data_IF_983792912920
#
_entry.id   IF_983792912920
#
_cell.length_a   1.000
_cell.length_b   1.000
_cell.length_c   1.000
_cell.angle_alpha   90.00
_cell.angle_beta   90.00
_cell.angle_gamma   90.00
#
_symmetry.space_group_name_H-M   'P 1'
#
loop_
_entity.id
_entity.type
_entity.pdbx_description
1 polymer ?
#
# COMPACT_ATOMS: atom_id res chain seq x y z
N UNK A 1 0.95 13.38 20.38
CA UNK A 1 0.33 13.63 19.63
C UNK A 1 0.40 12.37 18.74
N UNK A 2 0.27 10.41 18.85
CA UNK A 2 0.96 10.00 18.12
C UNK A 2 -0.76 9.91 17.35
N UNK A 3 -0.18 10.42 15.65
CA UNK A 3 -1.37 10.07 15.09
C UNK A 3 -1.91 8.47 14.36
N UNK A 4 -2.98 8.38 14.90
CA UNK A 4 -3.81 7.24 15.20
C UNK A 4 -3.40 6.55 13.84
N UNK A 5 -2.75 5.46 13.74
CA UNK A 5 -3.07 4.50 12.61
C UNK A 5 -4.06 4.54 11.46
N UNK A 6 -3.99 5.68 10.64
CA UNK A 6 -5.13 5.45 9.45
C UNK A 6 -5.45 4.48 9.16
N UNK A 7 -6.36 3.95 8.87
CA UNK A 7 -6.73 2.93 7.95
C UNK A 7 -7.00 3.53 6.66
N UNK A 8 -5.80 3.49 6.06
CA UNK A 8 -5.42 3.97 4.64
C UNK A 8 -5.59 2.45 4.05
N UNK A 9 -6.82 3.01 3.10
CA UNK A 9 -7.67 2.23 2.19
C UNK A 9 -6.70 2.04 1.01
N UNK A 10 -6.20 0.55 0.45
CA UNK A 10 -5.56 0.31 -0.39
C UNK A 10 -5.57 1.15 -1.61
N UNK A 11 -6.42 1.53 -2.30
CA UNK A 11 -7.53 2.10 -3.13
C UNK A 11 -6.74 3.51 -3.12
N UNK A 12 -7.03 4.10 -1.72
CA UNK A 12 -6.40 5.66 -1.56
C UNK A 12 -5.16 6.06 -2.03
N UNK A 13 -4.13 4.59 -1.27
CA UNK A 13 -2.73 4.99 -1.59
C UNK A 13 -2.51 4.58 -2.97
N UNK A 14 -3.28 3.75 -3.73
CA UNK A 14 -2.75 3.78 -5.42
C UNK A 14 -3.17 4.52 -5.76
N UNK A 15 -3.86 5.64 -5.30
CA UNK A 15 -4.77 6.76 -6.12
C UNK A 15 -3.54 8.02 -6.01
N UNK A 16 -3.07 8.24 -4.83
CA UNK A 16 -1.51 8.63 -4.10
C UNK A 16 -0.65 8.70 -4.89
N UNK A 17 -0.88 7.36 -5.23
CA UNK A 17 0.83 6.58 -6.15
C UNK A 17 0.28 7.25 -7.48
N UNK A 18 -0.79 7.61 -8.51
CA UNK A 18 -0.59 8.01 -9.73
C UNK A 18 -1.24 6.75 -10.21
N UNK A 19 -1.67 5.40 -9.53
CA UNK A 19 -2.16 4.55 -10.26
C UNK A 19 -3.68 4.77 -9.85
N UNK A 20 -4.50 4.77 -11.77
CA UNK A 20 -5.95 4.79 -12.06
C UNK A 20 -6.35 3.31 -11.23
N UNK A 21 -6.18 2.24 -10.96
CA UNK A 21 -6.95 1.39 -10.41
C UNK A 21 -6.01 0.57 -9.11
N UNK A 22 -6.90 0.16 -8.28
CA UNK A 22 -6.09 -0.67 -7.20
C UNK A 22 -5.29 -2.21 -7.99
N UNK A 23 -5.96 -2.50 -9.06
CA UNK A 23 -5.26 -3.86 -9.77
C UNK A 23 -4.26 -3.61 -10.58
N UNK A 24 -3.97 -2.18 -10.96
CA UNK A 24 -2.81 -1.88 -11.98
C UNK A 24 -1.50 -1.55 -10.65
N UNK A 25 -2.00 -0.88 -9.27
CA UNK A 25 -1.23 -0.49 -8.18
C UNK A 25 -0.95 -2.34 -7.49
N UNK A 26 -1.98 -2.93 -7.52
CA UNK A 26 -0.99 -4.81 -7.20
C UNK A 26 -0.05 -5.14 -8.02
N UNK A 27 -0.37 -5.29 -9.27
CA UNK A 27 0.57 -5.70 -9.87
C UNK A 27 1.77 -4.80 -10.36
N UNK A 28 1.79 -3.89 -9.95
CA UNK A 28 3.59 -3.12 -9.28
C UNK A 28 3.58 -3.64 -8.41
N UNK A 29 3.33 -3.40 -7.39
CA UNK A 29 3.82 -4.02 -5.99
C UNK A 29 3.92 -4.98 -5.75
N UNK A 30 3.78 -6.17 -6.72
CA UNK A 30 4.32 -7.84 -6.87
C UNK A 30 5.32 -7.29 -7.89
N UNK A 31 5.50 -6.86 -9.38
CA UNK A 31 6.25 -6.36 -9.79
C UNK A 31 7.60 -5.94 -9.42
N UNK A 32 7.63 -5.12 -8.51
CA UNK A 32 8.66 -4.39 -7.22
C UNK A 32 9.18 -5.08 -6.24
N UNK A 33 8.31 -5.60 -5.43
CA UNK A 33 8.32 -6.05 -4.32
C UNK A 33 8.36 -7.65 -4.06
N UNK A 34 7.95 -8.63 -5.06
CA UNK A 34 7.58 -9.50 -5.07
C UNK A 34 6.29 -9.58 -4.31
N UNK A 35 5.68 -8.79 -2.95
CA UNK A 35 4.85 -9.02 -2.42
C UNK A 35 3.33 -8.22 -2.71
N UNK A 36 2.50 -8.73 -2.03
CA UNK A 36 1.09 -7.94 -2.28
C UNK A 36 1.34 -6.76 -1.73
N UNK A 37 0.24 -5.87 -2.43
CA UNK A 37 0.56 -4.59 -1.13
C UNK A 37 -0.20 -4.87 -0.31
N UNK A 38 -1.07 -5.91 0.35
CA UNK A 38 -1.21 -5.62 1.80
C UNK A 38 -0.36 -6.61 2.80
N UNK A 39 0.48 -7.29 1.94
CA UNK A 39 1.64 -7.71 2.74
C UNK A 39 2.55 -6.72 3.38
N UNK A 40 3.07 -6.03 2.03
CA UNK A 40 3.88 -4.93 2.00
C UNK A 40 3.42 -3.93 2.98
N UNK A 41 2.25 -3.57 2.89
CA UNK A 41 1.80 -2.76 4.04
C UNK A 41 1.60 -3.03 5.61
N UNK A 42 1.59 -4.46 6.04
CA UNK A 42 1.53 -5.43 7.46
C UNK A 42 3.23 -4.71 7.33
N UNK A 43 4.11 -5.82 6.47
CA UNK A 43 5.46 -5.35 6.82
C UNK A 43 5.75 -3.78 6.78
N UNK A 44 5.56 -3.02 6.67
CA UNK A 44 6.03 -1.46 6.52
C UNK A 44 5.55 -0.91 7.97
N UNK A 45 4.46 -1.77 8.12
CA UNK A 45 3.65 -1.29 9.66
C UNK A 45 4.19 -1.92 10.64
N UNK A 46 5.15 -2.54 10.51
CA UNK A 46 5.71 -3.73 12.01
C UNK A 46 7.31 -2.71 11.93
N UNK A 47 8.03 -2.17 11.00
CA UNK A 47 9.02 -1.91 10.41
C UNK A 47 9.13 -0.10 11.27
N UNK A 48 7.74 0.53 10.96
CA UNK A 48 8.07 1.61 10.58
C UNK A 48 6.64 2.39 11.61
#
# INVERSE_FOLDING_TARGET
MMKKRSNFNLLTIAFECGFNSASSFHRACIKFTGKSPNNLKKELQVKY
#
